data_IF_968355310314
#
_entry.id   IF_968355310314
#
_cell.length_a   1.000
_cell.length_b   1.000
_cell.length_c   1.000
_cell.angle_alpha   90.00
_cell.angle_beta   90.00
_cell.angle_gamma   90.00
#
_symmetry.space_group_name_H-M   'P 1'
#
loop_
_entity.id
_entity.type
_entity.pdbx_description
1 polymer ?
#
# COMPACT_ATOMS: atom_id res chain seq x y z
N UNK A 1 -9.41 -4.77 -58.51
CA UNK A 1 -8.70 -5.46 -57.71
C UNK A 1 -7.71 -3.98 -57.38
N UNK A 2 -8.30 -3.21 -56.51
CA UNK A 2 -7.72 -2.09 -55.76
C UNK A 2 -7.43 -2.82 -54.10
N UNK A 3 -5.97 -2.43 -53.78
CA UNK A 3 -5.77 -2.74 -52.58
C UNK A 3 -5.45 -1.33 -52.07
N UNK A 4 -6.08 -0.97 -51.19
CA UNK A 4 -6.06 0.16 -50.40
C UNK A 4 -5.49 -0.54 -49.38
N UNK A 5 -4.06 0.52 -49.55
CA UNK A 5 -3.12 0.45 -48.45
C UNK A 5 -3.30 1.98 -47.48
N UNK A 6 -3.62 1.23 -45.85
CA UNK A 6 -4.37 2.31 -44.98
C UNK A 6 -2.75 2.52 -44.24
N UNK A 7 -2.57 3.99 -44.64
CA UNK A 7 -1.53 4.61 -44.04
C UNK A 7 -1.81 5.31 -42.63
N UNK A 8 -1.12 4.27 -42.25
CA UNK A 8 -1.00 4.24 -40.29
C UNK A 8 -0.51 6.26 -40.11
N UNK A 9 -1.57 6.96 -40.04
CA UNK A 9 -0.92 8.59 -39.37
C UNK A 9 -0.01 8.41 -38.17
N UNK A 10 1.59 8.72 -38.37
CA UNK A 10 2.32 8.56 -37.36
C UNK A 10 2.08 9.75 -36.35
N UNK A 11 1.38 9.95 -35.08
CA UNK A 11 1.31 11.42 -34.62
C UNK A 11 2.50 12.13 -34.30
N UNK A 12 2.25 13.20 -35.23
CA UNK A 12 3.95 13.94 -34.22
C UNK A 12 3.79 13.90 -32.48
N UNK A 13 5.02 14.51 -32.05
CA UNK A 13 5.40 14.69 -30.77
C UNK A 13 4.50 15.69 -30.26
N UNK A 14 4.28 16.79 -31.11
CA UNK A 14 3.92 17.87 -30.68
C UNK A 14 1.72 17.47 -30.58
N UNK A 15 1.23 16.29 -31.39
CA UNK A 15 0.66 15.72 -31.25
C UNK A 15 -0.07 15.08 -30.18
N UNK A 16 0.92 14.07 -30.21
CA UNK A 16 1.24 13.21 -28.92
C UNK A 16 0.90 14.17 -27.43
N UNK A 17 2.18 15.49 -27.47
CA UNK A 17 1.68 16.05 -25.91
C UNK A 17 0.26 16.66 -25.59
N UNK A 18 -0.06 17.47 -26.68
CA UNK A 18 -1.38 17.87 -26.79
C UNK A 18 -2.45 16.83 -26.43
N UNK A 19 -2.15 15.88 -26.96
CA UNK A 19 -3.32 14.43 -26.29
C UNK A 19 -2.96 14.17 -24.79
N UNK A 20 -1.83 14.69 -24.25
CA UNK A 20 -1.50 14.06 -23.01
C UNK A 20 -2.03 14.99 -22.21
N UNK A 21 -1.92 16.51 -22.57
CA UNK A 21 -2.48 17.79 -22.01
C UNK A 21 -3.64 17.67 -21.57
N UNK A 22 -4.51 16.94 -22.77
CA UNK A 22 -6.49 16.74 -22.74
C UNK A 22 -6.55 16.21 -22.37
N UNK A 23 -6.35 14.91 -21.63
CA UNK A 23 -6.27 13.49 -20.55
C UNK A 23 -6.68 14.41 -19.90
N UNK A 24 -8.03 14.04 -19.66
CA UNK A 24 -8.67 14.88 -18.43
C UNK A 24 -8.48 13.82 -17.22
N UNK A 25 -8.04 14.74 -16.19
CA UNK A 25 -7.29 14.15 -15.02
C UNK A 25 -8.40 13.36 -14.21
N UNK A 26 -8.29 12.19 -14.26
CA UNK A 26 -9.21 11.06 -13.66
C UNK A 26 -9.25 11.82 -11.56
N UNK A 27 -10.14 12.08 -11.52
CA UNK A 27 -10.28 12.32 -9.99
C UNK A 27 -10.24 13.77 -9.55
N UNK A 28 -10.08 14.27 -8.47
CA UNK A 28 -10.45 15.95 -7.56
C UNK A 28 -8.79 16.22 -8.13
N UNK A 29 -8.68 17.51 -8.65
CA UNK A 29 -7.76 18.30 -8.52
C UNK A 29 -6.87 18.16 -6.99
N UNK A 30 -5.94 17.72 -6.74
CA UNK A 30 -4.93 17.90 -5.22
C UNK A 30 -4.89 19.56 -5.11
N UNK A 31 -5.20 19.95 -3.88
CA UNK A 31 -5.41 20.86 -3.06
C UNK A 31 -3.95 21.28 -3.01
N UNK A 32 -3.48 22.32 -2.33
CA UNK A 32 -2.59 22.52 -1.90
C UNK A 32 -2.48 22.20 -0.69
N UNK A 33 -1.44 21.65 0.51
CA UNK A 33 -1.48 21.25 1.43
C UNK A 33 -1.88 22.30 2.66
N UNK A 34 -2.75 22.83 3.53
CA UNK A 34 -3.09 23.11 4.39
C UNK A 34 -2.23 23.04 5.58
N UNK A 35 -1.43 24.22 6.63
CA UNK A 35 -0.75 24.11 7.41
C UNK A 35 -1.78 23.52 8.57
N UNK A 36 -0.79 23.23 9.48
CA UNK A 36 -1.72 21.70 10.42
C UNK A 36 -2.40 20.76 9.99
N UNK A 37 -2.37 20.25 8.56
CA UNK A 37 -3.44 19.30 7.86
C UNK A 37 -2.15 18.07 7.70
N UNK A 38 -2.66 16.84 8.41
CA UNK A 38 -1.59 15.30 8.08
C UNK A 38 -2.29 14.95 6.85
N UNK A 39 -1.52 15.41 5.82
CA UNK A 39 -1.45 13.85 4.68
C UNK A 39 -1.24 12.61 4.45
N UNK A 40 -2.17 12.08 3.97
CA UNK A 40 -1.89 10.50 4.18
C UNK A 40 -1.97 9.91 2.76
N UNK A 41 -1.17 9.24 2.03
CA UNK A 41 -1.40 8.71 0.81
C UNK A 41 -1.48 7.52 0.53
N UNK A 42 -2.44 6.94 -0.40
CA UNK A 42 -2.64 5.21 -0.56
C UNK A 42 -2.53 4.93 -1.67
N UNK A 43 -1.35 3.98 -2.11
CA UNK A 43 -1.29 3.87 -3.34
C UNK A 43 -0.99 2.07 -3.42
N UNK A 44 -1.86 1.59 -4.33
CA UNK A 44 -1.64 0.13 -4.90
C UNK A 44 -0.75 0.16 -5.95
N UNK A 45 0.87 -0.62 -5.50
CA UNK A 45 1.82 -0.98 -6.44
C UNK A 45 1.75 -1.57 -7.63
N UNK A 46 0.97 -2.80 -7.47
CA UNK A 46 0.75 -3.83 -8.36
C UNK A 46 2.26 -3.70 -8.93
N UNK A 47 3.25 -4.27 -7.57
CA UNK A 47 4.68 -4.55 -7.45
C UNK A 47 5.46 -3.45 -7.32
N UNK A 48 6.78 -3.53 -6.16
CA UNK A 48 7.45 -2.26 -5.73
C UNK A 48 8.82 -2.71 -6.58
N UNK A 49 9.08 -1.99 -7.63
CA UNK A 49 10.27 -1.62 -8.16
C UNK A 49 11.57 -2.18 -7.32
N UNK A 50 12.51 -3.21 -8.06
CA UNK A 50 13.47 -3.36 -7.25
C UNK A 50 15.09 -2.64 -7.76
N UNK A 51 14.99 -1.85 -8.50
CA UNK A 51 16.02 -0.98 -9.38
C UNK A 51 15.40 0.02 -8.90
N UNK A 52 16.37 1.01 -8.66
CA UNK A 52 16.50 2.51 -8.65
C UNK A 52 16.45 3.28 -9.82
N UNK A 53 16.06 2.68 -10.95
CA UNK A 53 16.94 3.02 -12.30
C UNK A 53 15.19 2.56 -13.01
N UNK A 54 14.26 2.05 -12.38
CA UNK A 54 13.21 1.83 -12.32
C UNK A 54 12.63 3.40 -12.62
N UNK A 55 11.91 3.52 -13.76
CA UNK A 55 11.16 4.98 -13.58
C UNK A 55 9.58 4.74 -12.78
N UNK A 56 9.26 3.87 -12.43
CA UNK A 56 8.18 3.43 -11.21
C UNK A 56 9.23 3.67 -10.63
N UNK A 57 9.83 3.33 -9.84
CA UNK A 57 10.75 3.44 -8.40
C UNK A 57 10.88 5.44 -8.73
N UNK A 58 10.95 6.10 -9.47
CA UNK A 58 11.41 7.63 -9.55
C UNK A 58 9.79 8.30 -9.34
N UNK A 59 8.82 7.88 -10.06
CA UNK A 59 7.64 7.87 -9.96
C UNK A 59 6.95 8.01 -9.34
N UNK A 60 7.11 6.83 -7.64
CA UNK A 60 6.52 6.89 -6.61
C UNK A 60 7.19 7.89 -5.91
N UNK A 61 8.72 7.97 -5.81
CA UNK A 61 9.12 8.79 -5.10
C UNK A 61 8.68 10.40 -5.16
N UNK A 62 8.84 11.04 -6.58
CA UNK A 62 8.33 12.54 -6.77
C UNK A 62 6.87 12.26 -6.53
N UNK A 63 5.64 11.41 -6.26
CA UNK A 63 5.00 11.61 -5.98
C UNK A 63 4.51 11.43 -4.38
N UNK A 64 5.36 10.67 -4.03
CA UNK A 64 5.19 11.09 -2.35
C UNK A 64 5.64 12.69 -1.79
N UNK A 65 6.40 12.95 -2.65
CA UNK A 65 7.11 14.44 -2.21
C UNK A 65 6.27 15.77 -2.83
N UNK A 66 6.02 15.55 -4.36
CA UNK A 66 5.22 16.66 -4.43
C UNK A 66 4.12 16.99 -3.89
N UNK A 67 3.19 16.00 -3.48
CA UNK A 67 2.29 16.00 -2.67
C UNK A 67 2.75 15.82 -0.91
N UNK A 68 3.27 16.40 -0.41
CA UNK A 68 4.04 16.94 0.81
C UNK A 68 3.49 16.19 2.04
N UNK A 69 3.28 14.74 1.51
CA UNK A 69 2.65 13.47 2.20
C UNK A 69 3.59 13.41 3.85
N UNK A 70 2.59 13.52 4.98
CA UNK A 70 2.60 12.75 5.59
C UNK A 70 3.09 11.43 6.20
N UNK A 71 2.51 10.58 5.70
CA UNK A 71 2.58 9.32 6.12
C UNK A 71 2.32 8.99 4.26
N UNK A 72 2.59 7.65 3.97
CA UNK A 72 2.28 7.10 2.92
C UNK A 72 2.25 5.58 2.80
N UNK A 73 1.11 4.87 2.57
CA UNK A 73 1.39 3.56 2.69
C UNK A 73 1.01 2.82 1.17
N UNK A 74 1.95 2.04 0.51
CA UNK A 74 1.85 1.23 -0.63
C UNK A 74 0.85 -0.51 -0.05
N UNK A 75 0.49 -0.66 -1.06
CA UNK A 75 -0.25 -2.27 -1.09
C UNK A 75 0.30 -2.75 -1.97
N UNK A 76 0.22 -4.12 -2.60
CA UNK A 76 0.50 -4.96 -3.28
C UNK A 76 2.35 -4.16 -3.88
N UNK A 77 3.16 -4.44 -2.94
CA UNK A 77 4.33 -4.16 -2.61
C UNK A 77 4.97 -5.48 -3.97
N UNK A 78 4.41 -6.96 -3.65
CA UNK A 78 4.89 -8.25 -4.26
C UNK A 78 6.08 -8.47 -4.08
N UNK A 79 6.57 -8.44 -3.00
CA UNK A 79 7.99 -8.36 -2.63
C UNK A 79 8.54 -9.07 -1.66
N UNK A 80 9.08 -10.26 -2.07
CA UNK A 80 9.87 -11.00 -0.35
C UNK A 80 11.25 -10.69 0.07
N UNK A 81 11.06 -9.56 1.04
CA UNK A 81 12.27 -8.91 1.23
C UNK A 81 13.69 -9.87 1.70
N UNK A 82 13.29 -10.76 2.70
CA UNK A 82 14.13 -11.85 2.58
C UNK A 82 15.34 -12.11 1.59
N UNK A 83 14.61 -12.53 0.20
CA UNK A 83 15.71 -12.34 -1.10
C UNK A 83 16.24 -11.48 -1.35
N UNK A 84 15.78 -9.99 -1.38
CA UNK A 84 16.28 -9.26 -2.02
C UNK A 84 17.65 -8.60 -1.46
N UNK A 85 18.56 -8.27 -2.34
CA UNK A 85 19.56 -7.95 -2.45
C UNK A 85 20.16 -7.26 -1.51
N UNK A 86 21.41 -6.47 -0.61
CA UNK A 86 21.54 -5.52 -0.34
C UNK A 86 21.27 -4.00 -0.75
N UNK A 87 21.87 -4.21 -2.22
CA UNK A 87 21.99 -2.85 -2.87
C UNK A 87 20.52 -2.57 -3.22
N UNK A 88 19.56 -3.94 -3.64
CA UNK A 88 18.24 -3.77 -3.69
C UNK A 88 17.44 -3.24 -2.90
N UNK A 89 17.47 -3.34 -1.61
CA UNK A 89 16.90 -3.08 -0.23
C UNK A 89 16.21 -1.19 -0.14
N UNK A 90 15.15 -1.17 0.46
CA UNK A 90 14.51 0.11 0.20
C UNK A 90 15.45 1.37 0.23
N UNK A 91 16.00 1.31 1.89
CA UNK A 91 17.04 2.13 2.60
C UNK A 91 18.27 2.42 1.35
N UNK A 92 18.71 1.34 0.66
CA UNK A 92 20.33 1.54 -0.25
C UNK A 92 19.57 2.30 -1.45
N UNK A 93 18.26 2.09 -2.09
CA UNK A 93 17.98 2.78 -2.83
C UNK A 93 17.24 3.74 -3.19
N UNK A 94 17.30 4.38 -2.01
CA UNK A 94 16.36 5.71 -1.50
C UNK A 94 17.40 6.64 -0.96
N UNK A 95 18.58 6.25 -0.42
CA UNK A 95 19.66 7.06 0.16
C UNK A 95 20.44 7.77 -0.35
N UNK A 96 20.27 8.87 0.57
CA UNK A 96 20.11 10.41 0.21
C UNK A 96 19.02 11.33 -1.04
N UNK A 97 18.06 10.66 -1.25
CA UNK A 97 16.84 10.62 -2.60
C UNK A 97 15.69 11.35 -1.72
N UNK A 98 15.22 10.98 -0.51
CA UNK A 98 14.11 11.43 0.65
C UNK A 98 14.48 13.29 1.46
N UNK A 99 14.08 13.48 0.98
CA UNK A 99 13.96 14.86 1.54
C UNK A 99 14.18 14.72 3.16
N UNK A 100 14.73 15.30 4.17
CA UNK A 100 14.36 15.50 5.67
C UNK A 100 14.11 13.83 6.05
N UNK A 101 14.54 12.85 5.13
CA UNK A 101 14.56 11.60 5.66
C UNK A 101 13.31 11.18 5.73
N UNK A 102 13.31 9.64 5.81
CA UNK A 102 11.61 8.67 6.81
C UNK A 102 12.06 7.60 7.62
N UNK A 103 11.45 7.24 7.98
CA UNK A 103 10.94 5.78 8.45
C UNK A 103 10.06 4.94 8.30
N UNK A 104 10.29 3.90 7.65
CA UNK A 104 9.46 2.79 6.77
C UNK A 104 9.12 1.56 7.77
N UNK A 105 8.67 0.85 7.03
CA UNK A 105 8.12 -0.72 7.44
C UNK A 105 7.50 -1.36 6.40
N UNK A 106 7.99 -2.56 5.96
CA UNK A 106 7.30 -3.41 4.94
C UNK A 106 7.16 -4.59 5.69
N UNK A 107 5.59 -5.30 5.22
CA UNK A 107 5.35 -6.44 5.83
C UNK A 107 4.90 -7.27 4.19
N UNK A 108 5.12 -8.86 4.79
CA UNK A 108 5.12 -9.64 3.66
C UNK A 108 4.21 -11.34 4.18
N UNK A 109 3.88 -11.66 3.22
CA UNK A 109 3.54 -13.57 3.92
C UNK A 109 4.71 -14.11 4.72
N UNK A 110 5.23 -14.32 5.83
CA UNK A 110 6.04 -14.87 6.00
C UNK A 110 5.63 -16.59 5.96
N UNK A 111 4.20 -16.91 5.49
CA UNK A 111 4.09 -18.57 5.49
C UNK A 111 4.18 -18.51 3.84
N UNK A 112 4.21 -17.84 3.18
CA UNK A 112 4.21 -18.15 1.51
C UNK A 112 5.24 -18.83 1.06
N UNK A 113 5.28 -18.96 -0.11
CA UNK A 113 6.58 -19.77 -1.23
C UNK A 113 6.94 -18.73 -2.06
N UNK A 114 7.57 -18.00 -1.62
CA UNK A 114 8.32 -16.63 -3.24
C UNK A 114 8.66 -17.60 -4.16
N UNK A 115 8.52 -16.96 -5.15
CA UNK A 115 9.44 -17.76 -6.01
C UNK A 115 10.51 -16.06 -6.34
N UNK A 116 11.71 -16.75 -6.29
CA UNK A 116 13.35 -15.57 -5.67
C UNK A 116 12.60 -14.42 -5.10
N UNK A 117 12.30 -13.24 -5.61
CA UNK A 117 12.15 -12.08 -4.99
C UNK A 117 10.62 -11.84 -4.65
N UNK A 118 10.10 -12.49 -5.92
CA UNK A 118 8.59 -12.14 -5.86
C UNK A 118 7.33 -13.08 -4.66
N UNK A 119 6.69 -11.95 -4.25
CA UNK A 119 5.68 -12.43 -3.09
C UNK A 119 4.76 -11.84 -3.95
N UNK A 120 3.47 -12.62 -3.86
CA UNK A 120 2.12 -11.53 -3.57
C UNK A 120 1.92 -11.28 -2.75
N UNK A 121 1.23 -9.72 -2.62
CA UNK A 121 0.76 -8.98 -1.48
C UNK A 121 1.76 -7.98 -1.21
N UNK A 122 1.49 -8.23 0.48
CA UNK A 122 2.46 -7.00 1.06
C UNK A 122 2.27 -5.80 1.49
N UNK A 123 2.71 -4.87 2.39
CA UNK A 123 2.08 -3.85 2.57
C UNK A 123 3.23 -2.94 3.10
N UNK A 124 3.35 -1.88 2.69
CA UNK A 124 4.93 -0.65 3.22
C UNK A 124 4.25 0.20 3.91
N UNK A 125 4.51 0.95 5.22
CA UNK A 125 4.41 2.66 5.25
C UNK A 125 5.44 3.44 5.30
N UNK A 126 5.07 4.75 5.33
CA UNK A 126 6.18 5.00 5.61
C UNK A 126 5.60 6.73 6.55
N UNK A 127 6.31 7.49 7.23
CA UNK A 127 6.97 8.51 7.72
C UNK A 127 7.56 9.09 7.49
N UNK A 128 7.30 10.51 6.78
CA UNK A 128 8.16 11.40 6.17
C UNK A 128 8.13 12.50 6.59
N UNK A 129 9.61 13.18 6.56
CA UNK A 129 9.87 14.66 7.11
C UNK A 129 9.31 14.73 8.43
N UNK A 130 9.29 16.22 8.67
CA UNK A 130 8.77 15.94 10.71
C UNK A 130 8.58 15.40 10.78
N UNK A 131 7.12 14.86 10.48
CA UNK A 131 6.12 13.48 11.12
C UNK A 131 6.46 12.33 11.51
N UNK A 132 7.88 11.79 10.62
CA UNK A 132 9.09 10.73 10.89
C UNK A 132 9.28 11.07 12.92
N UNK A 133 9.52 11.87 13.47
CA UNK A 133 9.84 12.49 14.30
C UNK A 133 8.97 12.03 15.66
N UNK A 134 7.49 12.40 15.36
CA UNK A 134 6.27 12.17 15.75
C UNK A 134 6.02 10.80 15.90
N UNK A 135 7.20 9.66 15.32
CA UNK A 135 6.46 7.82 14.93
C UNK A 135 6.77 7.87 16.62
N UNK A 136 6.07 7.14 17.22
CA UNK A 136 6.45 6.43 18.73
C UNK A 136 6.19 4.66 18.74
N UNK A 137 5.40 4.28 18.12
CA UNK A 137 5.91 2.69 17.57
C UNK A 137 5.31 2.16 16.03
N UNK A 138 5.50 0.81 15.84
CA UNK A 138 5.23 0.29 14.98
C UNK A 138 4.71 -1.12 14.74
N UNK A 139 3.74 -1.54 14.07
CA UNK A 139 3.91 -3.00 14.14
C UNK A 139 3.30 -3.64 13.28
N UNK A 140 2.46 -4.76 12.86
CA UNK A 140 1.88 -5.50 12.04
C UNK A 140 0.71 -6.16 12.19
N UNK A 141 0.51 -6.99 11.08
CA UNK A 141 -0.50 -8.70 11.34
C UNK A 141 0.44 -9.32 12.16
N UNK A 142 0.23 -9.99 13.27
CA UNK A 142 0.62 -10.97 14.39
C UNK A 142 0.59 -12.28 13.56
N UNK A 143 -0.57 -12.87 12.91
CA UNK A 143 -0.13 -14.01 12.45
C UNK A 143 0.55 -14.05 11.50
N UNK A 144 1.16 -13.11 10.91
CA UNK A 144 2.61 -13.24 9.92
C UNK A 144 2.53 -13.16 8.42
N UNK A 145 0.99 -12.96 8.02
CA UNK A 145 0.58 -13.11 6.61
C UNK A 145 0.84 -11.88 5.69
N UNK A 146 0.76 -10.56 6.23
CA UNK A 146 1.60 -9.21 5.84
C UNK A 146 0.32 -8.82 5.42
N UNK A 147 -0.59 -8.67 6.03
CA UNK A 147 -2.21 -7.92 5.88
C UNK A 147 -2.38 -6.52 6.04
N UNK A 148 -1.66 -6.45 6.88
CA UNK A 148 -1.59 -4.90 7.28
C UNK A 148 -0.29 -4.60 8.16
N UNK A 149 -0.14 -3.54 8.18
CA UNK A 149 1.22 -2.64 9.53
C UNK A 149 0.92 -1.48 9.45
N UNK A 150 1.11 -0.84 10.87
CA UNK A 150 0.67 0.37 11.14
C UNK A 150 1.94 1.27 11.84
N UNK A 151 1.42 2.56 11.76
CA UNK A 151 2.51 3.56 12.65
C UNK A 151 1.82 4.61 13.70
N UNK A 152 1.95 4.61 14.63
CA UNK A 152 1.29 5.06 15.61
C UNK A 152 2.07 6.56 16.23
N UNK A 153 1.34 7.64 16.14
CA UNK A 153 2.56 8.69 15.91
C UNK A 153 2.33 9.99 17.67
N UNK A 154 2.88 10.26 17.85
CA UNK A 154 1.84 10.99 18.81
C UNK A 154 1.56 12.87 18.59
N UNK A 155 0.83 12.38 18.54
CA UNK A 155 -0.43 14.16 19.03
C UNK A 155 0.16 15.05 19.94
N UNK A 156 -1.51 15.61 20.26
CA UNK A 156 -0.86 17.01 20.89
C UNK A 156 -1.44 16.64 22.51
N UNK A 157 -0.50 16.40 23.86
CA UNK A 157 -0.71 16.10 24.92
C UNK A 157 -0.87 14.64 24.57
N UNK A 158 -1.72 13.81 25.73
CA UNK A 158 -1.38 12.12 25.66
C UNK A 158 -2.22 11.56 24.35
N UNK A 159 -2.66 12.36 23.42
CA UNK A 159 -3.14 11.95 22.00
C UNK A 159 -2.53 10.94 21.27
N UNK A 160 -3.06 9.88 20.25
CA UNK A 160 -2.00 9.24 19.46
C UNK A 160 -2.95 9.26 18.51
N UNK A 161 -1.92 9.43 16.94
CA UNK A 161 -2.75 9.02 15.65
C UNK A 161 -2.71 7.42 15.27
N UNK A 162 -2.89 6.35 15.19
CA UNK A 162 -2.51 5.20 14.52
C UNK A 162 -3.00 5.19 12.88
N UNK A 163 -2.18 5.20 12.12
CA UNK A 163 -2.33 5.10 11.02
C UNK A 163 -2.16 3.60 10.35
N UNK A 164 -3.26 3.04 9.92
CA UNK A 164 -3.39 1.74 9.22
C UNK A 164 -2.61 1.59 8.01
N UNK A 165 -1.90 0.45 7.46
CA UNK A 165 -2.15 0.74 5.88
C UNK A 165 -2.50 -1.00 5.97
N UNK A 166 -3.45 -1.65 4.82
CA UNK A 166 -3.86 -2.89 5.09
C UNK A 166 -4.73 -3.15 3.53
N UNK A 167 -4.29 -4.53 3.26
CA UNK A 167 -4.70 -5.41 1.91
C UNK A 167 -5.32 -6.28 1.75
N UNK A 168 -6.57 -6.43 1.82
CA UNK A 168 -7.24 -7.47 1.99
C UNK A 168 -7.53 -8.19 1.08
N UNK A 169 -7.19 -9.28 0.81
CA UNK A 169 -6.63 -10.80 -0.41
C UNK A 169 -7.94 -10.58 -1.37
N UNK A 170 -7.82 -11.15 -2.60
CA UNK A 170 -8.69 -10.76 -3.49
C UNK A 170 -9.09 -11.97 -4.10
N UNK A 171 -10.28 -12.31 -3.99
CA UNK A 171 -11.09 -13.83 -4.03
C UNK A 171 -11.11 -14.25 -5.21
N UNK A 172 -11.18 -13.30 -5.80
CA UNK A 172 -11.05 -13.41 -7.85
C UNK A 172 -9.97 -14.13 -8.51
N UNK A 173 -8.64 -13.58 -7.99
CA UNK A 173 -7.22 -14.48 -8.19
C UNK A 173 -7.10 -15.77 -8.81
N UNK A 174 -6.85 -16.26 -9.86
CA UNK A 174 -6.76 -17.83 -10.00
C UNK A 174 -5.68 -18.00 -10.09
N UNK A 175 -5.37 -19.28 -9.28
CA UNK A 175 -4.02 -19.58 -8.90
C UNK A 175 -3.25 -19.78 -7.58
N UNK A 176 -2.27 -20.60 -7.61
CA UNK A 176 -1.89 -21.11 -6.45
C UNK A 176 -0.54 -19.64 -5.30
N UNK A 177 -0.57 -18.72 -6.23
CA UNK A 177 0.68 -17.80 -5.91
C UNK A 177 0.04 -16.56 -5.38
N UNK A 178 -1.29 -16.74 -5.46
CA UNK A 178 -2.89 -15.45 -4.90
C UNK A 178 -2.81 -15.23 -3.72
N UNK A 179 -2.78 -14.03 -3.13
CA UNK A 179 -2.87 -13.54 -2.14
C UNK A 179 -3.61 -14.65 -1.40
N UNK A 180 -4.91 -15.07 -1.71
CA UNK A 180 -5.96 -15.80 -1.14
C UNK A 180 -5.65 -16.80 -1.09
N UNK A 181 -5.19 -17.60 -2.20
CA UNK A 181 -4.50 -18.58 -1.84
C UNK A 181 -3.82 -18.87 -0.82
N UNK A 182 -2.73 -17.91 -0.89
CA UNK A 182 -1.24 -18.16 0.11
C UNK A 182 -1.88 -18.20 1.50
N UNK A 183 -3.06 -17.61 1.84
CA UNK A 183 -3.89 -17.20 3.34
C UNK A 183 -4.82 -18.37 3.28
N UNK A 184 -5.21 -19.22 2.46
CA UNK A 184 -6.07 -20.42 2.45
C UNK A 184 -5.43 -21.47 2.99
N UNK A 185 -4.07 -21.66 2.65
CA UNK A 185 -2.77 -22.89 2.44
C UNK A 185 -2.52 -22.42 3.70
N UNK A 186 -2.30 -21.43 4.44
CA UNK A 186 -1.72 -21.22 5.87
C UNK A 186 -3.34 -21.30 6.69
N UNK A 187 -4.38 -21.46 6.71
CA UNK A 187 -5.24 -21.59 7.39
C UNK A 187 -5.58 -23.12 7.50
N UNK A 188 -5.52 -23.79 6.31
CA UNK A 188 -5.73 -25.18 6.40
C UNK A 188 -4.56 -25.52 6.81
N UNK A 189 -3.42 -25.31 7.15
CA UNK A 189 -1.95 -25.71 7.86
C UNK A 189 -2.31 -25.73 9.10
N UNK A 190 -3.20 -24.89 9.89
CA UNK A 190 -3.85 -24.51 11.01
C UNK A 190 -4.72 -25.47 11.57
N UNK A 191 -5.35 -26.37 10.80
CA UNK A 191 -6.27 -27.35 10.38
C UNK A 191 -7.74 -26.04 10.94
N UNK A 192 -7.90 -25.04 9.99
CA UNK A 192 -8.46 -24.28 10.33
C UNK A 192 -9.38 -23.45 8.46
N UNK A 193 -10.29 -24.15 8.18
CA UNK A 193 -10.61 -23.70 7.30
C UNK A 193 -11.55 -22.10 7.23
N UNK A 194 -11.13 -21.38 7.65
CA UNK A 194 -11.35 -19.89 7.83
C UNK A 194 -11.13 -19.51 5.94
N UNK A 195 -12.56 -18.63 5.69
CA UNK A 195 -12.84 -17.94 4.45
C UNK A 195 -11.01 -16.73 4.69
N UNK A 196 -10.00 -16.43 3.94
CA UNK A 196 -9.09 -15.51 3.43
C UNK A 196 -9.64 -13.65 4.12
N UNK A 197 -11.06 -13.80 3.14
CA UNK A 197 -11.76 -12.15 3.81
C UNK A 197 -12.06 -11.90 5.01
N UNK A 198 -12.89 -12.94 5.54
CA UNK A 198 -13.48 -13.35 6.54
C UNK A 198 -12.65 -13.55 7.92
N UNK A 199 -11.58 -13.69 7.91
CA UNK A 199 -10.12 -14.15 8.73
C UNK A 199 -9.84 -12.39 8.57
N UNK A 200 -9.88 -12.11 7.50
CA UNK A 200 -8.89 -10.49 7.66
C UNK A 200 -10.14 -9.64 8.56
N UNK A 201 -10.97 -9.41 8.28
CA UNK A 201 -12.03 -8.60 8.67
C UNK A 201 -12.40 -8.74 10.18
N UNK A 202 -12.44 -10.00 10.96
CA UNK A 202 -12.55 -10.53 12.25
C UNK A 202 -11.35 -10.24 12.90
N UNK A 203 -10.28 -10.28 11.97
CA UNK A 203 -8.77 -10.27 12.65
C UNK A 203 -8.49 -8.51 12.99
N UNK A 204 -8.53 -7.56 12.00
CA UNK A 204 -8.48 -6.31 11.59
C UNK A 204 -9.56 -5.66 12.83
N UNK A 205 -10.76 -5.81 12.81
CA UNK A 205 -12.14 -5.39 13.54
C UNK A 205 -11.30 -5.55 15.47
N UNK A 206 -11.18 -7.17 16.08
CA UNK A 206 -10.56 -7.18 17.17
C UNK A 206 -9.43 -6.41 16.98
N UNK A 207 -8.62 -6.11 16.69
CA UNK A 207 -7.10 -5.11 16.33
C UNK A 207 -7.61 -3.89 16.30
N UNK A 208 -8.45 -3.28 16.07
CA UNK A 208 -8.93 -1.89 15.73
C UNK A 208 -9.53 -1.41 17.49
N UNK A 209 -10.40 -2.15 17.78
CA UNK A 209 -11.28 -2.44 19.04
C UNK A 209 -9.75 -2.10 20.28
N UNK A 210 -8.68 -3.15 20.11
CA UNK A 210 -7.89 -2.59 21.15
C UNK A 210 -6.72 -1.55 21.35
N UNK A 211 -7.05 -1.01 19.57
CA UNK A 211 -6.01 0.27 19.68
C UNK A 211 -7.06 1.13 20.14
N UNK A 212 -8.70 1.50 19.78
CA UNK A 212 -9.33 2.04 20.65
C UNK A 212 -9.15 2.21 21.68
N UNK A 213 -9.72 0.88 22.81
CA UNK A 213 -9.49 1.10 23.85
C UNK A 213 -8.35 1.50 24.51
N UNK A 214 -6.91 1.50 23.93
CA UNK A 214 -5.64 2.64 24.18
C UNK A 214 -6.18 3.98 24.29
N UNK A 215 -7.17 4.70 23.51
CA UNK A 215 -7.23 6.02 23.38
C UNK A 215 -6.84 6.51 21.88
N UNK A 216 -6.25 5.78 20.94
CA UNK A 216 -6.03 6.36 19.85
C UNK A 216 -6.93 6.49 18.97
N UNK A 217 -6.50 7.68 18.07
CA UNK A 217 -7.29 8.02 16.76
C UNK A 217 -6.71 6.99 15.90
N UNK A 218 -7.95 6.56 15.12
CA UNK A 218 -7.45 5.36 14.23
C UNK A 218 -7.94 5.71 12.25
N UNK A 219 -7.03 6.06 11.81
CA UNK A 219 -7.51 6.09 10.19
C UNK A 219 -6.50 4.99 9.72
N UNK A 220 -7.95 4.37 9.16
CA UNK A 220 -7.45 3.00 7.92
C UNK A 220 -7.46 3.31 6.25
N UNK A 221 -5.74 3.44 5.83
CA UNK A 221 -5.90 3.41 4.65
C UNK A 221 -5.93 1.56 3.92
N UNK A 222 -7.33 1.23 3.19
CA UNK A 222 -7.38 -0.20 2.94
C UNK A 222 -7.57 -0.13 1.65
N UNK A 223 -6.93 -0.95 0.84
CA UNK A 223 -6.99 -1.83 0.02
C UNK A 223 -8.21 -3.11 -0.19
N UNK A 224 -9.26 -2.63 -0.29
CA UNK A 224 -10.47 -3.37 0.20
C UNK A 224 -10.95 -4.73 -0.43
N UNK A 225 -10.80 -4.71 -2.01
CA UNK A 225 -10.70 -5.66 -2.81
C UNK A 225 -12.47 -6.27 -1.97
N UNK A 226 -13.47 -5.22 -1.90
CA UNK A 226 -15.26 -4.96 -1.90
C UNK A 226 -15.46 -4.74 -2.14
N UNK A 227 -16.72 -4.37 -2.04
CA UNK A 227 -18.39 -3.40 -2.41
C UNK A 227 -18.30 -3.01 -1.19
N UNK A 228 -17.94 -1.75 -1.61
CA UNK A 228 -18.02 -0.22 -0.44
C UNK A 228 -19.19 -0.09 0.36
N UNK A 229 -20.39 -0.30 -0.92
CA UNK A 229 -21.81 0.31 -0.54
C UNK A 229 -22.05 -0.87 0.77
N UNK A 230 -21.99 -1.93 0.45
CA UNK A 230 -22.92 -3.26 1.05
C UNK A 230 -22.02 -4.35 1.84
N UNK A 231 -20.38 -4.04 1.74
CA UNK A 231 -19.47 -5.37 1.70
C UNK A 231 -19.10 -5.51 2.89
N UNK A 232 -18.32 -6.41 2.93
CA UNK A 232 -18.09 -6.94 4.28
C UNK A 232 -16.90 -6.14 5.21
N UNK A 233 -16.15 -5.39 4.70
CA UNK A 233 -15.50 -4.09 4.96
C UNK A 233 -16.50 -3.18 5.91
N UNK A 234 -17.88 -2.73 4.68
CA UNK A 234 -18.36 -1.23 5.30
C UNK A 234 -18.97 -2.20 6.91
N UNK A 235 -19.84 -3.43 6.57
CA UNK A 235 -20.12 -3.68 7.84
C UNK A 235 -19.38 -4.43 9.03
N UNK A 236 -18.07 -4.33 8.82
CA UNK A 236 -17.22 -4.20 9.95
C UNK A 236 -17.04 -2.42 10.60
N UNK A 237 -17.28 -1.68 9.75
CA UNK A 237 -16.49 -0.57 9.93
C UNK A 237 -17.84 0.61 10.99
N UNK A 238 -18.56 0.02 10.40
CA UNK A 238 -20.09 0.48 11.17
C UNK A 238 -20.51 -0.28 12.26
N UNK A 239 -19.90 -0.91 12.88
CA UNK A 239 -19.91 -1.89 14.17
C UNK A 239 -18.35 -1.66 15.30
N UNK A 240 -17.91 -0.66 14.61
CA UNK A 240 -16.49 -0.13 15.55
C UNK A 240 -17.44 1.00 16.51
#
# INVERSE_FOLDING_TARGET
MEESSGRREELTSAEMQRKDDQAEAWGDRQLKKKKHTFRLLLQNTQRLPLSARDPKHEAILNWMFTDEANAVILTEINTYWPNVRPHQQWTERTRGKIPQGEKHRFVHNRHGSPTGTLQYGGVGTFALGPTRHRLCSTGEDLTGLGRWVWMRYKGKGEHHLRVVGAYRPNPQGTGEHTVHAQHQKYFLQKANNRDPQLAFTQYLSKQIKKWALLGDQIVIALDANDNLRDGSVQRMMARQ
#
